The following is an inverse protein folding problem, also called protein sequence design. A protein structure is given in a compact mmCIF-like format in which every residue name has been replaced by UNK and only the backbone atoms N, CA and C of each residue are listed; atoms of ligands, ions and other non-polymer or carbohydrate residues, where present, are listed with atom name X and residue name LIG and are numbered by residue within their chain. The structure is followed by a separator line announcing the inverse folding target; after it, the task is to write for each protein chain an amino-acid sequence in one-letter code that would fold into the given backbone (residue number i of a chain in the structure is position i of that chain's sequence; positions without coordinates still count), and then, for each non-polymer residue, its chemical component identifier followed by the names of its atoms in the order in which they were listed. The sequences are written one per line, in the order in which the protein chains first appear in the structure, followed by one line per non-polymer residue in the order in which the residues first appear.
data_IF_610779110174
#
_entry.id   IF_610779110174
#
_cell.length_a   1.000
_cell.length_b   1.000
_cell.length_c   1.000
_cell.angle_alpha   90.00
_cell.angle_beta   90.00
_cell.angle_gamma   90.00
#
_symmetry.space_group_name_H-M   'P 1'
#
loop_
_entity.id
_entity.type
_entity.pdbx_description
1 polymer ?
#
# COMPACT_ATOMS: atom_id res chain seq x y z
N UNK A 1 24.71 17.85 13.36
CA UNK A 1 25.14 17.34 12.50
C UNK A 1 25.84 17.66 11.35
N UNK A 2 25.75 19.18 11.15
CA UNK A 2 26.48 20.47 10.40
C UNK A 2 28.08 19.96 10.74
N UNK A 3 28.70 19.96 9.95
CA UNK A 3 30.02 19.70 10.02
C UNK A 3 30.69 18.27 10.52
N UNK A 4 29.91 17.21 10.16
CA UNK A 4 30.06 15.65 10.99
C UNK A 4 30.06 15.20 9.34
N UNK A 5 30.41 13.92 9.43
CA UNK A 5 30.49 13.10 8.30
C UNK A 5 29.80 11.71 8.58
N UNK A 6 29.41 11.16 7.06
CA UNK A 6 28.66 9.91 7.10
C UNK A 6 29.30 9.52 5.82
N UNK A 7 29.58 8.48 6.01
CA UNK A 7 31.17 7.31 5.14
C UNK A 7 31.70 8.71 4.87
N UNK A 8 32.11 8.77 3.32
CA UNK A 8 32.91 9.87 2.94
C UNK A 8 32.21 11.26 2.58
N UNK A 9 31.02 11.81 2.95
CA UNK A 9 30.17 12.78 3.04
C UNK A 9 30.30 13.80 4.02
N UNK A 10 30.98 15.25 4.17
CA UNK A 10 30.80 15.78 5.07
C UNK A 10 29.55 16.75 4.80
N UNK A 11 28.84 16.81 5.83
CA UNK A 11 27.23 17.83 5.68
C UNK A 11 27.67 19.32 5.71
N UNK A 12 27.38 20.03 5.25
CA UNK A 12 27.70 21.20 4.80
C UNK A 12 26.41 22.30 5.03
N UNK A 13 25.43 21.63 4.78
CA UNK A 13 24.21 22.83 4.91
C UNK A 13 22.97 21.67 5.37
N UNK A 14 21.67 22.40 6.16
CA UNK A 14 20.56 21.73 6.12
C UNK A 14 19.88 22.00 5.15
N UNK A 15 18.95 20.90 4.21
CA UNK A 15 18.18 21.24 3.35
C UNK A 15 16.44 20.97 3.81
N UNK A 16 16.54 20.28 4.17
CA UNK A 16 15.00 20.12 4.42
C UNK A 16 14.47 18.74 5.89
N UNK A 17 13.67 18.77 6.54
CA UNK A 17 13.31 17.71 6.88
C UNK A 17 11.97 16.77 6.73
N UNK A 18 12.10 15.59 6.93
CA UNK A 18 10.25 14.84 6.54
C UNK A 18 10.50 14.08 7.61
N UNK A 19 9.07 13.11 7.56
CA UNK A 19 8.67 12.76 8.56
C UNK A 19 9.83 11.45 9.45
N UNK A 20 10.79 10.76 8.34
CA UNK A 20 11.33 10.04 8.56
C UNK A 20 13.10 10.22 9.25
N UNK A 21 13.26 11.64 8.15
CA UNK A 21 14.82 11.92 7.35
C UNK A 21 15.07 13.14 7.68
N UNK A 22 16.39 13.56 7.66
CA UNK A 22 16.63 14.50 7.59
C UNK A 22 17.75 15.01 6.56
N UNK A 23 17.61 15.94 5.49
CA UNK A 23 18.26 15.92 4.50
C UNK A 23 19.35 17.14 4.32
N UNK A 24 20.69 16.62 4.17
CA UNK A 24 21.59 17.39 4.06
C UNK A 24 22.49 17.57 2.96
N UNK A 25 22.90 18.60 2.96
CA UNK A 25 23.95 19.04 1.25
C UNK A 25 25.34 18.57 2.38
N UNK A 26 25.51 17.78 1.17
CA UNK A 26 26.98 17.54 1.53
C UNK A 26 28.07 17.20 0.69
N UNK A 27 29.62 17.31 1.15
CA UNK A 27 30.43 17.42 0.09
C UNK A 27 31.60 15.89 0.02
N UNK A 28 31.59 15.11 -0.60
CA UNK A 28 33.04 14.04 -1.14
C UNK A 28 33.83 14.24 -0.58
N UNK A 29 34.55 13.86 0.35
CA UNK A 29 35.81 14.45 0.64
C UNK A 29 36.68 14.15 -0.13
N UNK A 30 36.96 12.78 -0.99
CA UNK A 30 37.91 12.67 -1.72
C UNK A 30 37.75 13.26 -3.44
N UNK A 31 36.40 13.76 -3.92
CA UNK A 31 35.71 13.62 -5.27
C UNK A 31 35.38 15.44 -5.37
N UNK A 32 35.45 15.91 -4.10
CA UNK A 32 34.80 17.13 -3.98
C UNK A 32 33.51 17.52 -4.57
N UNK A 33 33.10 16.63 -4.77
CA UNK A 33 31.93 17.10 -5.40
C UNK A 33 30.44 16.98 -4.22
N UNK A 34 29.39 17.50 -4.72
CA UNK A 34 28.10 17.88 -4.26
C UNK A 34 27.06 16.91 -4.00
N UNK A 35 26.72 16.64 -3.27
CA UNK A 35 25.26 15.82 -3.07
C UNK A 35 24.56 16.18 -2.33
N UNK A 36 23.14 15.37 -2.44
CA UNK A 36 22.23 15.48 -0.86
C UNK A 36 22.09 14.51 -0.48
N UNK A 37 21.91 14.29 0.74
CA UNK A 37 22.18 13.13 2.06
C UNK A 37 21.20 12.96 2.76
N UNK A 38 20.30 11.99 2.28
CA UNK A 38 19.02 12.01 3.53
C UNK A 38 19.54 10.82 4.36
N UNK A 39 19.63 11.31 5.51
CA UNK A 39 20.00 10.97 7.11
C UNK A 39 19.07 10.35 7.54
N UNK A 40 18.55 8.79 7.72
CA UNK A 40 17.46 8.24 8.72
C UNK A 40 17.84 8.78 10.28
N UNK A 41 16.42 9.06 10.73
CA UNK A 41 16.41 9.93 11.98
C UNK A 41 16.39 8.85 13.09
N UNK A 42 17.97 9.35 13.60
CA UNK A 42 18.34 8.07 14.99
C UNK A 42 17.34 7.72 15.78
N UNK A 43 16.08 8.19 16.15
CA UNK A 43 15.27 7.56 16.70
C UNK A 43 14.22 6.02 16.16
N UNK A 44 14.16 6.29 14.87
CA UNK A 44 14.15 5.12 13.73
C UNK A 44 15.10 4.17 13.61
N UNK A 45 16.20 4.40 13.98
CA UNK A 45 17.19 3.63 13.48
C UNK A 45 17.46 2.37 14.71
N UNK A 46 16.84 2.58 15.94
CA UNK A 46 16.18 1.22 16.20
C UNK A 46 15.42 0.10 15.85
N UNK A 47 14.59 0.78 14.80
CA UNK A 47 13.61 -0.48 14.05
C UNK A 47 13.81 -1.22 13.23
N UNK A 48 14.51 -1.87 13.41
CA UNK A 48 15.13 -3.02 12.05
C UNK A 48 14.08 -2.87 10.85
N UNK A 49 12.60 -3.12 10.92
CA UNK A 49 11.68 -2.82 10.13
C UNK A 49 11.67 -1.25 9.29
N UNK A 50 12.47 -0.60 10.03
CA UNK A 50 12.40 0.99 9.06
C UNK A 50 13.54 0.87 8.11
N UNK A 51 14.95 0.40 9.01
CA UNK A 51 16.14 0.21 8.18
C UNK A 51 16.19 -0.57 6.78
N UNK A 52 15.07 -1.81 6.99
CA UNK A 52 15.28 -2.68 6.23
C UNK A 52 14.30 -1.93 5.09
N UNK A 53 13.13 -0.71 4.99
CA UNK A 53 12.63 0.00 4.56
C UNK A 53 13.11 0.96 3.15
N UNK A 54 14.06 1.66 4.49
CA UNK A 54 15.20 2.49 3.67
C UNK A 54 16.11 2.53 2.78
N UNK A 55 16.29 1.05 3.01
CA UNK A 55 17.45 0.14 2.43
C UNK A 55 16.99 -0.49 0.86
N UNK A 56 15.56 -0.96 1.17
CA UNK A 56 14.62 -1.23 -0.30
C UNK A 56 14.63 0.08 -0.62
N UNK A 57 13.97 1.00 -0.47
CA UNK A 57 13.89 2.41 -1.16
C UNK A 57 14.68 2.69 -1.90
N UNK A 58 16.26 2.98 -1.37
CA UNK A 58 17.38 2.92 -2.15
C UNK A 58 17.80 1.95 -3.09
N UNK A 59 17.30 0.77 -3.02
CA UNK A 59 17.89 -0.17 -3.83
C UNK A 59 16.94 -0.19 -5.41
N UNK A 60 15.92 0.43 -5.01
CA UNK A 60 14.75 0.06 -5.80
C UNK A 60 14.81 1.33 -6.54
N UNK A 61 15.36 2.43 -5.99
CA UNK A 61 15.84 3.62 -6.75
C UNK A 61 17.14 3.84 -7.99
N UNK A 62 17.73 3.24 -7.23
CA UNK A 62 19.53 2.48 -7.73
C UNK A 62 18.99 2.20 -9.24
N UNK A 63 18.32 1.45 -9.66
CA UNK A 63 17.99 0.79 -10.69
C UNK A 63 17.49 1.83 -11.43
N UNK A 64 16.37 2.75 -11.35
CA UNK A 64 15.77 4.22 -12.00
C UNK A 64 17.02 5.05 -12.43
N UNK A 65 17.13 5.20 -13.69
CA UNK A 65 17.50 5.80 -14.95
C UNK A 65 17.14 6.60 -15.45
N UNK A 66 16.74 7.87 -15.20
CA UNK A 66 16.05 8.80 -15.73
C UNK A 66 16.25 10.07 -15.73
N UNK A 67 16.16 11.31 -16.68
CA UNK A 67 16.27 12.44 -16.73
C UNK A 67 15.15 13.00 -15.52
N UNK A 68 14.37 13.04 -15.51
CA UNK A 68 13.25 13.03 -14.49
C UNK A 68 12.50 12.38 -13.33
N UNK A 69 13.74 11.30 -12.76
CA UNK A 69 13.96 11.04 -11.68
C UNK A 69 15.19 11.39 -10.54
N UNK A 70 15.46 11.67 -9.50
CA UNK A 70 16.77 11.59 -8.57
C UNK A 70 17.17 10.74 -8.79
N UNK A 71 18.54 10.85 -8.95
CA UNK A 71 19.49 9.74 -8.96
C UNK A 71 20.21 9.30 -7.51
N UNK A 72 19.90 8.17 -7.44
CA UNK A 72 20.42 7.74 -6.26
C UNK A 72 22.21 7.33 -6.41
N UNK A 73 22.88 8.07 -5.75
CA UNK A 73 24.25 8.45 -5.88
C UNK A 73 25.31 6.29 -4.89
N UNK A 74 24.35 6.63 -3.90
CA UNK A 74 25.09 5.39 -3.04
C UNK A 74 24.26 5.67 -1.91
N UNK A 75 24.35 4.39 -1.20
CA UNK A 75 24.07 4.02 0.29
C UNK A 75 24.55 3.80 1.33
N UNK A 76 24.84 4.47 2.36
CA UNK A 76 25.83 4.38 3.53
C UNK A 76 24.98 3.86 4.84
N UNK A 77 26.10 2.85 4.81
CA UNK A 77 25.50 2.31 6.50
C UNK A 77 27.00 2.94 7.20
N UNK A 78 26.77 4.01 8.24
CA UNK A 78 27.75 5.00 9.03
C UNK A 78 27.70 3.62 9.94
N UNK A 79 28.80 2.15 10.57
CA UNK A 79 28.96 1.64 11.70
C UNK A 79 30.04 2.30 12.47
N UNK A 80 30.50 3.51 12.15
CA UNK A 80 31.49 3.87 13.18
C UNK A 80 31.03 4.47 14.91
N UNK A 81 29.77 4.04 14.71
CA UNK A 81 29.40 3.88 15.91
C UNK A 81 28.27 2.83 16.42
N UNK A 82 29.12 1.44 15.36
CA UNK A 82 28.57 0.36 15.84
C UNK A 82 28.98 -0.42 17.26
N UNK A 83 28.46 -1.11 18.31
CA UNK A 83 28.74 -1.74 19.36
C UNK A 83 29.04 -2.79 19.40
N UNK A 84 29.08 -3.38 18.40
CA UNK A 84 30.04 -4.85 18.58
C UNK A 84 31.46 -5.06 18.95
N UNK A 85 32.13 -3.82 18.00
CA UNK A 85 33.73 -3.91 18.04
C UNK A 85 34.54 -3.33 18.85
N UNK A 86 33.69 -2.32 20.10
CA UNK A 86 34.65 -1.39 20.50
C UNK A 86 33.99 -1.72 22.26
N UNK A 87 33.83 -2.82 22.86
CA UNK A 87 33.12 -2.99 24.57
C UNK A 87 35.04 -3.35 24.64
N UNK A 88 34.91 -2.19 25.75
CA UNK A 88 36.21 -2.30 26.31
C UNK A 88 35.58 -2.93 27.59
N UNK A 89 36.89 -3.90 28.09
CA UNK A 89 36.53 -4.74 29.12
C UNK A 89 36.25 -4.08 30.45
N UNK A 90 34.84 -3.94 31.33
CA UNK A 90 34.17 -3.03 32.15
C UNK A 90 33.47 -1.59 31.62
N UNK A 91 33.31 -1.49 30.64
CA UNK A 91 32.48 -0.56 29.85
C UNK A 91 31.10 -1.35 29.57
N UNK A 92 29.83 -0.49 30.20
CA UNK A 92 28.18 -0.96 29.97
C UNK A 92 27.88 -0.97 28.40
N UNK A 93 26.59 -1.42 27.98
CA UNK A 93 26.22 -1.44 26.64
C UNK A 93 25.65 0.57 26.72
N UNK A 94 25.56 1.03 27.78
CA UNK A 94 25.37 1.84 27.88
C UNK A 94 26.03 2.92 27.42
N UNK A 95 27.02 3.03 28.04
CA UNK A 95 28.15 4.18 28.08
C UNK A 95 29.06 3.64 26.95
N UNK A 96 29.07 3.05 25.91
CA UNK A 96 29.20 2.69 24.82
C UNK A 96 28.31 3.43 23.85
N UNK A 97 26.56 2.76 23.70
CA UNK A 97 25.78 3.70 23.15
C UNK A 97 26.04 5.69 23.53
N UNK A 98 25.94 5.80 24.86
CA UNK A 98 26.45 7.28 24.56
C UNK A 98 27.42 7.94 24.33
N UNK A 99 28.97 7.09 23.86
CA UNK A 99 29.87 7.56 24.25
C UNK A 99 29.66 7.45 22.13
N UNK A 100 29.78 6.37 21.68
CA UNK A 100 29.46 6.85 19.89
C UNK A 100 28.04 7.29 19.50
N UNK A 101 27.39 7.09 20.00
CA UNK A 101 25.64 7.55 19.61
C UNK A 101 25.54 5.95 18.59
N UNK A 102 23.65 6.39 18.11
CA UNK A 102 23.48 5.33 17.34
C UNK A 102 23.78 4.91 15.85
N UNK A 103 23.58 3.77 15.28
CA UNK A 103 24.15 3.84 13.53
C UNK A 103 23.43 4.67 13.02
N UNK A 104 23.80 5.38 12.07
CA UNK A 104 23.31 5.59 10.90
C UNK A 104 23.31 5.43 9.64
N UNK A 105 22.02 5.46 9.21
CA UNK A 105 21.40 5.23 7.61
C UNK A 105 21.19 6.32 6.85
N UNK A 106 22.29 6.46 5.58
CA UNK A 106 22.04 7.80 4.76
C UNK A 106 21.50 7.16 3.28
N UNK A 107 20.78 7.73 2.34
CA UNK A 107 21.13 7.57 0.78
C UNK A 107 21.28 8.56 0.59
N UNK A 108 22.72 9.01 -0.39
CA UNK A 108 23.08 9.84 -1.10
C UNK A 108 22.33 10.22 -2.11
N UNK A 109 22.13 11.12 -3.04
CA UNK A 109 21.37 11.70 -4.02
C UNK A 109 22.01 12.89 -4.98
N UNK A 110 21.95 13.07 -6.22
CA UNK A 110 22.18 13.92 -6.70
C UNK A 110 21.23 15.20 -6.27
N UNK A 111 22.24 16.54 -6.03
CA UNK A 111 22.14 17.60 -5.84
C UNK A 111 21.07 18.20 -6.38
N UNK A 112 19.89 18.51 -6.44
CA UNK A 112 19.28 19.40 -6.98
C UNK A 112 19.76 21.05 -6.46
N UNK A 113 18.86 21.99 -7.48
CA UNK A 113 18.73 23.06 -7.26
C UNK A 113 17.59 24.25 -7.51
N UNK A 114 16.72 24.37 -7.20
CA UNK A 114 15.45 24.76 -7.13
C UNK A 114 14.66 24.71 -6.01
N UNK A 115 13.11 24.13 -6.27
CA UNK A 115 12.36 23.85 -5.38
C UNK A 115 11.30 22.92 -5.39
N UNK A 116 10.76 22.71 -4.77
CA UNK A 116 9.22 21.98 -4.81
C UNK A 116 8.08 22.05 -5.28
N UNK A 117 7.29 21.64 -6.12
CA UNK A 117 6.41 21.89 -6.72
C UNK A 117 5.39 22.86 -5.75
N UNK A 118 5.04 22.26 -4.72
CA UNK A 118 4.06 23.09 -3.64
C UNK A 118 4.41 24.54 -2.93
N UNK A 119 6.15 24.56 -3.18
CA UNK A 119 6.59 25.69 -3.12
C UNK A 119 6.16 26.70 -3.98
N UNK A 120 6.49 26.19 -5.46
CA UNK A 120 6.41 26.69 -6.78
C UNK A 120 4.99 27.19 -6.49
N UNK A 121 3.77 26.48 -6.58
CA UNK A 121 2.67 27.02 -6.33
C UNK A 121 1.89 27.78 -5.25
N UNK A 122 2.49 27.77 -3.75
CA UNK A 122 2.35 28.36 -2.90
C UNK A 122 3.01 30.13 -3.17
N UNK A 123 3.97 30.12 -4.04
CA UNK A 123 4.68 30.95 -3.88
C UNK A 123 3.75 32.23 -5.56
N UNK A 124 3.18 31.53 -6.43
CA UNK A 124 2.80 31.77 -7.76
C UNK A 124 1.55 31.40 -7.87
N UNK A 125 0.97 31.07 -6.96
CA UNK A 125 -0.61 30.47 -7.21
C UNK A 125 -1.04 29.36 -7.92
N UNK A 126 -2.10 29.69 -9.10
CA UNK A 126 -2.09 28.76 -9.89
C UNK A 126 -1.38 28.56 -10.78
N UNK A 127 -0.73 27.94 -11.38
CA UNK A 127 0.02 27.80 -12.49
C UNK A 127 -0.60 28.17 -13.81
N UNK A 128 0.14 28.41 -14.91
CA UNK A 128 -0.35 28.91 -16.22
C UNK A 128 -0.91 27.70 -17.33
N UNK A 129 -1.54 27.48 -17.84
CA UNK A 129 -1.59 26.15 -18.63
C UNK A 129 -0.33 25.52 -19.36
N UNK A 130 0.68 26.51 -19.94
CA UNK A 130 2.02 26.22 -20.34
C UNK A 130 2.78 25.32 -19.40
N UNK A 131 2.76 25.55 -18.22
CA UNK A 131 3.80 25.51 -17.31
C UNK A 131 3.61 24.11 -16.83
N UNK A 132 2.17 24.23 -16.58
CA UNK A 132 1.34 22.76 -16.36
C UNK A 132 1.42 21.88 -17.15
N UNK A 133 1.66 21.91 -18.30
CA UNK A 133 1.62 21.29 -19.15
C UNK A 133 3.26 20.64 -19.75
N UNK A 134 4.48 21.46 -19.34
CA UNK A 134 5.34 20.72 -19.49
C UNK A 134 5.95 20.28 -18.06
N UNK A 135 5.72 20.55 -17.03
CA UNK A 135 5.85 20.07 -15.54
C UNK A 135 5.45 18.59 -15.50
N UNK A 136 4.03 19.02 -15.70
CA UNK A 136 3.10 17.22 -15.55
C UNK A 136 3.77 16.49 -17.03
N UNK A 137 4.14 17.02 -17.82
CA UNK A 137 4.55 15.90 -19.25
C UNK A 137 5.84 15.21 -18.56
N UNK A 138 6.84 15.78 -17.92
CA UNK A 138 7.44 15.24 -17.69
C UNK A 138 7.66 14.64 -16.70
N UNK A 139 6.84 14.62 -15.27
CA UNK A 139 6.35 13.87 -14.45
C UNK A 139 5.80 12.74 -14.98
N UNK A 140 4.68 12.84 -16.30
CA UNK A 140 4.59 11.85 -16.78
C UNK A 140 5.19 10.67 -17.27
N UNK A 141 6.24 11.32 -18.34
CA UNK A 141 7.41 10.43 -18.85
C UNK A 141 8.20 9.66 -17.74
N UNK A 142 8.39 10.24 -16.90
CA UNK A 142 9.25 9.72 -15.55
C UNK A 142 8.01 8.34 -14.74
N UNK A 143 6.64 8.71 -14.67
CA UNK A 143 5.82 7.71 -13.83
C UNK A 143 6.21 6.22 -15.33
N UNK A 144 5.39 6.84 -16.56
CA UNK A 144 5.77 5.97 -17.39
C UNK A 144 7.14 4.88 -17.22
N UNK A 145 7.99 5.37 -17.43
CA UNK A 145 9.66 4.58 -17.19
C UNK A 145 9.22 3.84 -16.29
N UNK A 146 9.23 4.72 -14.79
CA UNK A 146 9.06 3.32 -13.34
C UNK A 146 7.63 2.67 -13.50
N UNK A 147 7.22 2.22 -14.20
CA UNK A 147 5.33 1.93 -14.09
C UNK A 147 6.09 0.23 -15.20
N UNK A 148 6.60 0.45 -16.29
CA UNK A 148 7.43 -0.48 -17.03
C UNK A 148 8.20 -1.22 -16.68
N UNK A 149 8.53 -1.03 -15.59
CA UNK A 149 9.75 -1.48 -14.68
C UNK A 149 9.02 -2.41 -13.45
N UNK A 150 7.82 -2.32 -13.22
CA UNK A 150 6.72 -2.62 -12.38
C UNK A 150 7.04 -2.36 -11.44
N UNK A 151 7.51 -0.42 -11.32
CA UNK A 151 7.42 -0.04 -10.13
C UNK A 151 6.57 1.40 -9.73
N UNK A 152 5.73 1.21 -8.64
CA UNK A 152 4.60 2.11 -8.69
C UNK A 152 5.49 3.19 -7.63
N UNK A 153 5.04 4.62 -7.69
CA UNK A 153 5.55 5.52 -6.42
C UNK A 153 4.78 5.43 -5.21
N UNK A 154 3.43 5.47 -5.81
CA UNK A 154 2.39 4.92 -4.63
C UNK A 154 2.52 6.53 -3.30
N UNK A 155 3.55 7.56 -3.43
CA UNK A 155 3.47 9.03 -2.93
C UNK A 155 3.49 10.42 -3.81
N UNK A 156 2.95 10.39 -4.97
CA UNK A 156 2.94 11.60 -5.91
C UNK A 156 2.08 12.59 -5.17
N UNK A 157 3.15 13.21 -5.08
CA UNK A 157 2.59 14.78 -4.38
C UNK A 157 3.04 16.24 -4.59
N UNK A 158 2.77 17.25 -4.65
CA UNK A 158 3.84 18.55 -5.00
C UNK A 158 5.26 18.67 -4.44
N UNK A 159 5.44 17.92 -2.86
CA UNK A 159 6.48 18.14 -2.29
C UNK A 159 7.50 17.37 -2.67
N UNK A 160 7.00 15.89 -3.39
CA UNK A 160 8.18 14.76 -4.25
C UNK A 160 8.18 15.05 -5.48
N UNK A 161 7.57 16.51 -5.79
CA UNK A 161 7.92 16.93 -7.57
C UNK A 161 9.17 18.06 -7.40
N UNK A 162 10.31 18.03 -7.22
CA UNK A 162 11.35 18.88 -7.53
C UNK A 162 11.43 19.88 -9.16
N UNK A 163 11.13 21.05 -8.97
CA UNK A 163 11.48 22.24 -10.10
C UNK A 163 12.70 22.43 -10.04
N UNK A 164 13.30 22.36 -10.82
CA UNK A 164 14.84 23.05 -11.27
C UNK A 164 14.87 23.97 -11.64
N UNK A 165 15.75 25.00 -11.40
CA UNK A 165 15.77 26.20 -11.70
C UNK A 165 15.89 26.67 -13.22
N UNK A 166 15.71 25.46 -14.16
CA UNK A 166 15.89 25.19 -15.85
C UNK A 166 14.42 24.53 -16.30
N UNK A 167 13.46 24.69 -15.49
CA UNK A 167 12.60 23.98 -15.38
C UNK A 167 12.15 22.53 -15.47
N UNK A 168 13.37 21.99 -15.53
CA UNK A 168 13.55 20.13 -15.36
C UNK A 168 13.20 19.57 -13.88
N UNK A 169 11.96 18.50 -13.75
CA UNK A 169 11.67 18.19 -13.05
C UNK A 169 12.81 16.96 -12.52
N UNK A 170 12.13 16.84 -11.10
CA UNK A 170 13.14 15.58 -10.78
C UNK A 170 11.88 14.90 -9.68
N UNK A 171 11.19 13.44 -9.91
CA UNK A 171 10.37 12.75 -8.79
C UNK A 171 11.56 12.50 -7.56
N UNK A 172 11.20 12.65 -6.61
CA UNK A 172 11.85 12.65 -5.27
C UNK A 172 10.75 11.14 -4.86
N UNK A 173 11.29 10.68 -3.63
CA UNK A 173 11.04 9.74 -2.46
C UNK A 173 9.88 8.50 -3.05
N UNK A 174 10.34 7.73 -3.32
CA UNK A 174 9.58 6.45 -3.69
C UNK A 174 8.76 6.16 -2.66
N UNK A 175 7.56 6.05 -2.31
CA UNK A 175 6.58 5.64 -0.81
C UNK A 175 6.69 4.23 -0.70
N UNK A 176 7.64 3.93 -1.18
CA UNK A 176 8.13 2.38 -0.61
C UNK A 176 8.06 1.79 0.68
N UNK A 177 8.51 2.92 1.26
CA UNK A 177 8.63 2.97 3.47
C UNK A 177 6.79 3.13 3.48
N UNK A 178 5.84 3.40 2.64
CA UNK A 178 5.00 3.42 3.65
C UNK A 178 3.62 2.46 3.17
N UNK A 179 4.03 1.59 1.87
CA UNK A 179 3.10 0.43 1.33
C UNK A 179 3.44 -0.77 2.93
N UNK A 180 4.39 -1.15 3.54
CA UNK A 180 4.37 -1.55 4.48
C UNK A 180 3.74 -0.88 5.74
N UNK A 181 3.59 -0.06 6.21
CA UNK A 181 2.74 0.54 7.38
C UNK A 181 1.29 0.04 7.41
N UNK A 182 0.54 -0.45 6.21
CA UNK A 182 -0.76 -0.69 6.32
C UNK A 182 -1.43 -1.63 7.19
N UNK A 183 -0.76 -2.54 8.49
CA UNK A 183 -1.64 -3.22 8.96
C UNK A 183 -0.93 -2.28 10.83
N UNK A 184 -1.96 -3.28 11.27
CA UNK A 184 -2.21 -2.96 12.67
C UNK A 184 -1.00 -2.12 13.87
N UNK A 185 0.41 -1.94 13.04
CA UNK A 185 1.66 -1.06 13.32
C UNK A 185 1.13 0.28 13.46
N UNK A 186 0.50 1.02 12.58
CA UNK A 186 -0.13 2.50 12.34
C UNK A 186 -0.47 3.25 14.20
N UNK A 187 -0.56 2.51 14.89
CA UNK A 187 -0.95 3.25 16.26
C UNK A 187 0.14 3.02 17.59
N UNK A 188 1.28 1.86 16.96
CA UNK A 188 2.65 1.63 17.80
C UNK A 188 3.48 2.59 18.08
N UNK A 189 4.17 2.79 16.78
CA UNK A 189 4.99 3.37 16.15
C UNK A 189 4.96 4.73 16.54
N UNK A 190 4.22 5.75 16.86
CA UNK A 190 3.55 7.09 16.69
C UNK A 190 4.08 8.06 15.66
N UNK A 191 4.36 7.47 14.51
CA UNK A 191 4.36 8.02 13.03
C UNK A 191 3.46 8.69 12.59
N UNK A 192 3.44 9.60 12.48
CA UNK A 192 2.01 11.13 11.91
C UNK A 192 2.07 10.20 10.52
N UNK A 193 0.69 10.03 10.11
CA UNK A 193 0.71 9.91 9.05
C UNK A 193 0.91 11.10 8.45
N UNK A 194 1.50 11.38 7.52
CA UNK A 194 1.15 12.83 6.73
C UNK A 194 0.00 13.15 6.13
N UNK A 195 -1.02 14.24 5.92
CA UNK A 195 -2.26 14.76 5.44
C UNK A 195 -2.49 13.85 3.94
N UNK A 196 -3.17 13.11 4.20
CA UNK A 196 -4.07 12.25 3.22
C UNK A 196 -4.50 12.91 1.49
N UNK A 197 -4.31 14.24 1.71
CA UNK A 197 -4.90 14.97 0.74
C UNK A 197 -4.56 13.85 -0.64
N UNK A 198 -3.80 13.28 -1.28
CA UNK A 198 -2.84 13.13 -1.81
C UNK A 198 -3.45 11.55 -3.18
N UNK A 199 -3.39 10.80 -1.21
CA UNK A 199 -3.64 9.47 -1.08
C UNK A 199 -4.79 8.83 -1.95
N UNK A 200 -4.84 8.25 -3.09
CA UNK A 200 -5.39 7.50 -3.50
C UNK A 200 -7.10 6.45 -3.12
N UNK A 201 -8.23 6.45 -3.48
CA UNK A 201 -9.70 5.55 -2.69
C UNK A 201 -8.56 4.22 -2.20
N UNK A 202 -8.26 3.74 -2.95
CA UNK A 202 -7.66 1.98 -3.12
C UNK A 202 -6.27 1.98 -1.67
N UNK A 203 -5.58 3.67 -1.45
CA UNK A 203 -4.57 3.47 -0.31
C UNK A 203 -5.75 4.01 0.83
N UNK A 204 -6.90 4.39 0.79
CA UNK A 204 -6.92 5.28 2.17
C UNK A 204 -8.12 3.83 2.29
N UNK A 205 -8.55 2.95 1.59
CA UNK A 205 -9.35 1.62 1.95
C UNK A 205 -8.27 0.40 2.35
N UNK A 206 -6.63 1.01 2.32
CA UNK A 206 -6.00 -0.04 2.92
C UNK A 206 -5.96 -1.65 1.84
N UNK A 207 -6.23 -1.61 0.50
CA UNK A 207 -6.12 -2.24 -0.23
C UNK A 207 -5.05 -2.87 -0.41
N UNK A 208 -4.55 -4.64 -0.30
CA UNK A 208 -3.72 -5.52 -0.85
C UNK A 208 -3.33 -5.67 -1.86
N UNK A 209 -3.98 -5.09 -3.26
CA UNK A 209 -3.29 -4.52 -4.78
C UNK A 209 -3.26 -3.56 -5.05
N UNK A 210 -2.36 -2.35 -4.57
CA UNK A 210 -1.99 -0.99 -5.11
C UNK A 210 -1.11 -1.46 -6.72
N UNK A 211 -1.79 -0.79 -7.43
CA UNK A 211 -1.09 -0.56 -9.05
C UNK A 211 -0.84 0.21 -9.35
N UNK A 212 -0.01 0.35 -10.42
CA UNK A 212 0.42 2.32 -10.80
C UNK A 212 -0.73 3.10 -11.05
N UNK A 213 -2.19 3.06 -11.03
CA UNK A 213 -3.17 3.88 -11.31
C UNK A 213 -3.64 4.66 -9.80
N UNK A 214 -2.83 4.01 -8.81
CA UNK A 214 -2.91 4.52 -8.02
C UNK A 214 -2.03 6.49 -7.98
N UNK A 215 -0.95 6.14 -8.19
CA UNK A 215 0.18 7.36 -8.95
C UNK A 215 -0.19 8.30 -10.00
N UNK A 216 -1.36 7.53 -11.03
CA UNK A 216 -2.23 8.37 -12.11
C UNK A 216 -3.38 9.22 -11.28
N UNK A 217 -3.75 8.96 -9.83
CA UNK A 217 -4.83 9.66 -9.45
C UNK A 217 -3.85 10.57 -8.14
N UNK A 218 -3.17 10.72 -7.81
CA UNK A 218 -2.41 11.00 -7.11
C UNK A 218 -1.82 12.03 -7.73
N UNK A 219 -1.31 11.74 -9.21
CA UNK A 219 -0.77 13.23 -9.77
C UNK A 219 -1.97 14.27 -10.34
N UNK A 220 -3.41 13.32 -10.77
CA UNK A 220 -4.26 13.85 -10.81
C UNK A 220 -5.14 15.25 -9.96
N UNK A 221 -4.83 14.83 -8.54
CA UNK A 221 -4.91 15.45 -7.54
C UNK A 221 -4.20 16.52 -7.60
N UNK A 222 -2.49 16.34 -7.56
CA UNK A 222 -1.32 17.36 -7.96
C UNK A 222 -1.75 18.28 -9.05
N UNK A 223 -2.25 17.93 -10.29
CA UNK A 223 -2.66 18.32 -11.12
C UNK A 223 -3.55 19.66 -10.57
N UNK A 224 -5.06 19.12 -9.76
CA UNK A 224 -6.11 19.91 -9.50
C UNK A 224 -5.23 20.77 -8.54
N UNK A 225 -4.38 21.14 -7.91
CA UNK A 225 -3.63 22.00 -7.10
C UNK A 225 -2.85 22.71 -8.03
N UNK A 226 -2.08 22.75 -8.88
CA UNK A 226 -1.40 23.43 -9.60
C UNK A 226 -2.70 24.30 -10.62
N UNK A 227 -3.69 23.89 -10.88
CA UNK A 227 -4.60 24.46 -11.58
C UNK A 227 -5.52 25.36 -11.07
N UNK A 228 -5.31 25.18 -9.74
CA UNK A 228 -6.47 25.82 -8.87
C UNK A 228 -5.82 26.88 -7.92
N UNK A 229 -4.33 26.66 -8.02
CA UNK A 229 -3.51 27.11 -6.79
C UNK A 229 -3.61 26.59 -5.27
N UNK A 230 -4.40 25.72 -5.25
CA UNK A 230 -4.84 24.56 -3.60
C UNK A 230 -5.26 23.40 -3.97
N UNK A 231 -5.22 22.80 -3.07
CA UNK A 231 -5.28 21.49 -3.02
C UNK A 231 -7.31 21.05 -3.08
N UNK A 232 -7.71 20.12 -3.18
CA UNK A 232 -9.13 19.93 -3.28
C UNK A 232 -9.88 19.53 -1.54
N UNK A 233 -8.40 19.80 -0.92
CA UNK A 233 -9.39 19.22 0.52
C UNK A 233 -8.45 20.31 1.13
N UNK A 234 -8.83 21.21 2.58
CA UNK A 234 -8.44 21.40 3.23
C UNK A 234 -8.15 20.96 4.55
N UNK A 235 -6.50 20.85 4.82
CA UNK A 235 -6.01 20.09 6.16
C UNK A 235 -5.99 20.75 7.03
N UNK A 236 -6.82 21.98 7.03
CA UNK A 236 -6.17 22.89 8.27
C UNK A 236 -7.53 23.17 9.06
N UNK A 237 -8.61 23.12 8.06
CA UNK A 237 -10.13 23.07 8.48
C UNK A 237 -10.72 21.57 8.53
N UNK A 238 -9.81 20.56 7.71
CA UNK A 238 -10.43 19.38 7.85
C UNK A 238 -9.57 18.17 8.60
N UNK A 239 -10.58 17.76 9.59
CA UNK A 239 -9.92 16.06 10.21
C UNK A 239 -9.42 15.20 8.72
N UNK A 240 -7.97 14.29 9.23
CA UNK A 240 -7.84 13.36 8.43
C UNK A 240 -8.62 12.47 7.94
N UNK A 241 -9.65 12.20 9.19
CA UNK A 241 -10.78 11.32 8.83
C UNK A 241 -12.20 11.80 7.83
N UNK A 242 -11.92 12.86 7.75
CA UNK A 242 -13.14 13.68 6.89
C UNK A 242 -12.32 13.96 5.27
N UNK A 243 -11.26 13.95 5.30
CA UNK A 243 -10.64 13.86 3.74
C UNK A 243 -10.73 12.49 3.36
N UNK A 244 -10.43 11.62 4.35
CA UNK A 244 -10.18 10.40 4.00
C UNK A 244 -11.84 9.89 3.26
N UNK A 245 -12.73 10.10 4.03
CA UNK A 245 -13.96 9.65 3.67
C UNK A 245 -14.24 10.50 2.48
N UNK A 246 -14.16 11.74 2.22
CA UNK A 246 -14.42 12.90 1.36
C UNK A 246 -13.33 11.72 0.04
N UNK A 247 -12.50 11.48 0.42
CA UNK A 247 -11.29 10.39 -1.35
C UNK A 247 -12.14 9.26 -1.68
N UNK A 248 -12.94 8.53 -0.89
CA UNK A 248 -13.29 7.49 -0.92
C UNK A 248 -14.74 7.98 -1.40
N UNK A 249 -15.28 8.73 -0.77
CA UNK A 249 -16.98 8.74 -1.07
C UNK A 249 -17.67 9.81 -1.72
N UNK A 250 -17.05 11.12 -2.29
CA UNK A 250 -17.42 12.42 -2.96
C UNK A 250 -16.19 12.65 -4.34
N UNK A 251 -17.08 13.09 -5.03
CA UNK A 251 -16.30 13.47 -5.82
C UNK A 251 -15.65 14.74 -5.60
N UNK A 252 -14.55 15.15 -6.60
CA UNK A 252 -13.64 16.53 -6.60
C UNK A 252 -14.50 17.84 -6.81
N UNK A 253 -14.08 18.63 -5.87
CA UNK A 253 -14.73 19.58 -5.43
C UNK A 253 -14.73 20.76 -6.88
N UNK A 254 -15.90 21.70 -7.01
CA UNK A 254 -15.69 22.53 -8.47
C UNK A 254 -14.78 23.30 -8.50
N UNK A 255 -13.65 23.32 -9.98
CA UNK A 255 -12.77 24.39 -9.64
C UNK A 255 -13.21 25.79 -10.10
N UNK A 256 -12.17 26.46 -9.32
CA UNK A 256 -12.29 27.60 -8.95
C UNK A 256 -11.85 28.36 -10.44
N UNK A 257 -11.45 27.89 -11.07
CA UNK A 257 -10.83 28.64 -12.19
C UNK A 257 -11.51 27.76 -13.46
N UNK A 258 -11.87 28.02 -14.42
CA UNK A 258 -11.99 27.36 -16.03
C UNK A 258 -11.20 26.87 -16.24
N UNK A 259 -10.60 25.60 -16.76
CA UNK A 259 -9.55 25.22 -17.14
C UNK A 259 -10.15 24.06 -18.35
N UNK A 260 -9.67 24.04 -19.13
CA UNK A 260 -9.75 22.90 -20.56
C UNK A 260 -9.05 21.79 -19.76
N UNK A 261 -8.15 21.48 -18.28
CA UNK A 261 -7.73 20.17 -18.26
C UNK A 261 -8.78 19.68 -17.38
N UNK A 262 -9.80 20.65 -17.10
CA UNK A 262 -10.45 19.73 -15.74
C UNK A 262 -11.18 18.81 -16.19
N UNK A 263 -11.45 18.14 -17.06
CA UNK A 263 -12.24 17.13 -17.73
C UNK A 263 -10.88 16.33 -17.55
N UNK A 264 -9.61 16.61 -17.56
CA UNK A 264 -8.68 15.54 -17.56
C UNK A 264 -8.69 15.02 -15.93
N UNK A 265 -8.53 16.09 -15.38
CA UNK A 265 -8.30 15.96 -13.70
C UNK A 265 -9.44 14.78 -13.30
N UNK A 266 -10.57 15.36 -13.95
CA UNK A 266 -12.20 14.07 -13.15
C UNK A 266 -11.28 12.64 -13.85
N UNK A 267 -11.01 12.53 -15.11
CA UNK A 267 -10.95 10.86 -15.48
C UNK A 267 -9.34 10.78 -14.98
N UNK A 268 -8.10 11.42 -14.29
CA UNK A 268 -7.60 11.19 -13.75
C UNK A 268 -8.11 10.36 -12.15
N UNK A 269 -9.13 11.31 -11.63
CA UNK A 269 -9.18 11.30 -10.35
C UNK A 269 -10.59 10.39 -10.16
N UNK A 270 -10.97 9.68 -11.49
CA UNK A 270 -12.00 8.52 -11.26
C UNK A 270 -12.05 7.49 -9.73
N UNK A 271 -12.89 7.71 -8.93
CA UNK A 271 -12.95 6.17 -8.08
C UNK A 271 -12.52 4.82 -8.15
N UNK A 272 -13.66 4.50 -9.12
CA UNK A 272 -12.97 3.52 -10.14
C UNK A 272 -11.78 3.64 -10.56
N UNK A 273 -10.83 2.87 -10.76
CA UNK A 273 -9.46 2.08 -11.13
C UNK A 273 -9.47 2.11 -12.64
N UNK A 274 -10.65 1.07 -13.36
CA UNK A 274 -10.79 0.92 -14.17
C UNK A 274 -11.70 2.08 -15.19
N UNK A 275 -12.27 3.35 -14.58
CA UNK A 275 -12.37 4.35 -15.24
C UNK A 275 -11.31 6.07 -15.42
N UNK A 276 -9.90 5.12 -14.84
CA UNK A 276 -9.15 5.93 -14.92
C UNK A 276 -8.13 5.83 -16.23
N UNK A 277 -7.35 7.18 -16.17
CA UNK A 277 -5.83 6.52 -17.32
C UNK A 277 -5.56 5.72 -17.25
N UNK A 278 -5.44 4.59 -18.36
CA UNK A 278 -5.08 3.15 -18.59
C UNK A 278 -3.51 2.91 -18.35
N UNK A 279 -2.23 4.36 -19.04
CA UNK A 279 -1.33 4.43 -19.25
C UNK A 279 -1.15 5.62 -18.40
N UNK A 280 -0.36 6.28 -18.13
CA UNK A 280 0.84 8.01 -18.35
C UNK A 280 0.52 7.99 -19.60
N UNK A 281 0.67 7.85 -20.72
CA UNK A 281 0.36 7.90 -21.89
C UNK A 281 -0.50 8.70 -22.83
N UNK A 282 -1.60 7.34 -22.01
CA UNK A 282 -2.86 8.40 -22.54
C UNK A 282 -3.42 9.43 -21.58
N UNK A 283 -3.01 9.70 -20.30
CA UNK A 283 -2.90 11.19 -19.10
C UNK A 283 -2.00 12.27 -20.34
N UNK A 284 -0.71 11.65 -20.67
CA UNK A 284 -0.53 12.86 -21.56
C UNK A 284 -0.03 13.42 -22.62
N UNK A 285 -1.39 12.87 -23.57
CA UNK A 285 -2.28 12.81 -24.92
C UNK A 285 -2.90 13.67 -24.47
N UNK A 286 -4.18 13.20 -23.20
CA UNK A 286 -5.36 14.43 -23.66
C UNK A 286 -4.55 15.59 -22.71
N UNK A 287 -3.92 15.59 -21.49
CA UNK A 287 -2.76 16.89 -21.18
C UNK A 287 -2.22 17.21 -22.02
N UNK A 288 -1.83 17.14 -23.27
CA UNK A 288 -1.11 17.94 -24.10
C UNK A 288 -2.33 18.71 -25.11
N UNK A 289 -3.55 17.92 -25.31
CA UNK A 289 -4.20 18.65 -26.11
C UNK A 289 -5.41 19.45 -25.26
N UNK A 290 -5.59 19.57 -24.32
CA UNK A 290 -6.91 19.96 -23.16
C UNK A 290 -8.07 20.04 -24.04
N UNK A 291 -8.17 19.04 -24.62
CA UNK A 291 -9.56 19.01 -24.57
C UNK A 291 -11.00 19.01 -23.84
N UNK A 292 -11.69 19.88 -24.20
CA UNK A 292 -13.17 20.14 -23.84
C UNK A 292 -13.31 18.13 -24.11
N UNK A 293 -13.56 17.24 -23.17
CA UNK A 293 -14.41 16.10 -23.04
C UNK A 293 -15.34 16.44 -23.64
N UNK A 294 -15.94 17.09 -24.86
CA UNK A 294 -17.62 16.77 -25.07
C UNK A 294 -17.07 15.10 -24.60
N UNK A 295 -18.37 15.07 -23.39
CA UNK A 295 -19.01 13.47 -22.80
C UNK A 295 -19.57 13.89 -23.97
N UNK A 296 -19.23 12.82 -24.76
CA UNK A 296 -20.41 12.42 -26.06
C UNK A 296 -21.42 11.47 -25.02
N UNK A 297 -22.99 12.23 -24.44
CA UNK A 297 -23.38 11.23 -24.43
C UNK A 297 -24.18 10.26 -25.49
N UNK A 298 -24.23 9.28 -24.55
CA UNK A 298 -24.56 7.89 -26.04
C UNK A 298 -25.55 8.33 -26.43
N UNK A 299 -25.85 8.78 -27.56
CA UNK A 299 -27.64 9.10 -27.60
C UNK A 299 -28.34 8.94 -26.52
N UNK A 300 -28.95 9.40 -26.07
CA UNK A 300 -30.32 9.27 -25.55
C UNK A 300 -31.42 8.16 -26.23
N UNK A 301 -32.18 7.35 -26.57
CA UNK A 301 -33.19 6.78 -27.08
C UNK A 301 -33.80 8.03 -27.54
N UNK A 302 -34.53 8.88 -28.61
CA UNK A 302 -35.50 9.86 -28.26
C UNK A 302 -36.53 9.20 -28.16
N UNK A 303 -37.17 8.22 -28.31
CA UNK A 303 -38.52 6.76 -27.88
C UNK A 303 -37.84 5.97 -26.47
N UNK A 304 -39.01 6.75 -25.57
CA UNK A 304 -39.27 6.03 -24.25
C UNK A 304 -39.67 4.25 -24.64
N UNK A 305 -39.98 4.05 -25.40
CA UNK A 305 -40.26 2.50 -25.54
C UNK A 305 -39.20 2.15 -26.46
N UNK A 306 -38.06 2.50 -26.93
CA UNK A 306 -36.44 2.13 -27.53
C UNK A 306 -35.76 1.37 -26.47
N UNK A 307 -36.09 2.78 -24.99
CA UNK A 307 -35.40 2.23 -23.57
C UNK A 307 -36.06 1.17 -23.11
N UNK A 308 -37.24 1.12 -23.28
CA UNK A 308 -37.89 0.11 -22.25
C UNK A 308 -37.54 -1.02 -23.16
N UNK A 309 -37.57 -1.57 -24.36
CA UNK A 309 -37.29 -2.71 -25.43
C UNK A 309 -35.59 -2.68 -24.78
N UNK A 310 -34.59 -1.75 -24.92
CA UNK A 310 -33.13 -2.33 -24.79
C UNK A 310 -33.21 -3.13 -22.67
N UNK A 311 -33.74 -2.12 -22.08
CA UNK A 311 -33.87 -2.76 -20.62
C UNK A 311 -34.60 -4.28 -20.99
N UNK A 312 -35.25 -4.45 -21.62
CA UNK A 312 -36.24 -5.74 -21.64
C UNK A 312 -35.24 -7.14 -22.25
N UNK A 313 -34.16 -6.52 -22.82
CA UNK A 313 -33.40 -7.39 -23.81
C UNK A 313 -32.64 -7.45 -23.14
N UNK A 314 -31.94 -6.25 -22.40
CA UNK A 314 -30.65 -6.82 -21.15
C UNK A 314 -31.08 -7.95 -19.88
N UNK A 315 -32.49 -7.31 -19.77
CA UNK A 315 -32.95 -8.21 -18.26
C UNK A 315 -33.48 -9.62 -18.81
N UNK A 316 -33.71 -10.17 -20.56
CA UNK A 316 -33.60 -11.38 -21.07
C UNK A 316 -32.67 -11.30 -21.02
N UNK A 317 -31.28 -11.13 -21.57
CA UNK A 317 -29.78 -11.45 -21.70
C UNK A 317 -29.37 -11.96 -20.62
N UNK A 318 -29.65 -11.31 -19.20
CA UNK A 318 -29.05 -11.66 -17.94
C UNK A 318 -29.68 -12.54 -17.36
N UNK A 319 -31.49 -12.83 -17.83
CA UNK A 319 -31.89 -14.04 -16.90
C UNK A 319 -31.59 -15.23 -17.69
N UNK A 320 -31.31 -15.26 -19.03
CA UNK A 320 -30.60 -16.15 -19.75
C UNK A 320 -29.31 -16.79 -19.73
N UNK A 321 -28.52 -15.71 -19.69
CA UNK A 321 -27.26 -15.74 -18.47
C UNK A 321 -27.40 -16.67 -17.42
N UNK A 322 -28.35 -16.30 -16.07
CA UNK A 322 -28.35 -16.54 -14.87
C UNK A 322 -29.09 -17.79 -15.16
N UNK A 323 -30.07 -18.18 -15.96
CA UNK A 323 -30.50 -19.71 -16.19
C UNK A 323 -29.81 -20.77 -17.05
N UNK A 324 -28.81 -20.58 -17.79
CA UNK A 324 -28.15 -21.15 -19.33
C UNK A 324 -26.96 -21.55 -18.31
N UNK A 325 -26.37 -20.48 -18.31
CA UNK A 325 -24.78 -20.64 -17.25
C UNK A 325 -24.64 -21.17 -15.88
N UNK A 326 -25.34 -19.86 -14.70
CA UNK A 326 -25.09 -19.94 -13.73
C UNK A 326 -26.01 -21.24 -13.10
N UNK A 327 -27.28 -21.03 -12.76
CA UNK A 327 -27.79 -22.07 -12.58
C UNK A 327 -27.64 -23.66 -12.54
N UNK A 328 -27.33 -23.90 -14.04
CA UNK A 328 -26.73 -24.97 -13.88
C UNK A 328 -25.43 -25.88 -13.60
N UNK A 329 -24.52 -24.62 -13.59
CA UNK A 329 -23.18 -24.87 -12.56
C UNK A 329 -23.14 -25.11 -11.48
N UNK A 330 -24.36 -24.11 -10.84
CA UNK A 330 -24.81 -24.39 -9.27
C UNK A 330 -24.94 -26.05 -9.31
N UNK A 331 -25.79 -27.05 -10.19
CA UNK A 331 -26.78 -27.69 -9.70
C UNK A 331 -25.49 -28.56 -9.67
N UNK A 332 -24.94 -28.13 -11.28
CA UNK A 332 -23.37 -29.20 -11.36
C UNK A 332 -22.00 -29.55 -9.98
N UNK A 333 -22.51 -28.21 -8.87
CA UNK A 333 -21.27 -28.15 -8.16
C UNK A 333 -22.32 -28.70 -7.09
N UNK A 334 -23.46 -28.57 -6.52
CA UNK A 334 -24.17 -28.96 -5.65
C UNK A 334 -24.06 -30.62 -5.79
N UNK A 335 -24.55 -31.28 -7.01
CA UNK A 335 -23.73 -32.67 -7.28
C UNK A 335 -22.74 -33.61 -6.83
N UNK A 336 -21.53 -32.50 -6.85
CA UNK A 336 -20.34 -32.59 -7.17
C UNK A 336 -20.29 -32.79 -5.49
N UNK A 337 -20.94 -31.86 -4.82
CA UNK A 337 -21.21 -31.49 -3.24
C UNK A 337 -21.37 -33.06 -2.51
N UNK A 338 -22.60 -33.16 -3.43
CA UNK A 338 -23.29 -34.30 -2.88
C UNK A 338 -22.74 -35.50 -3.36
N UNK A 339 -21.87 -36.10 -4.17
CA UNK A 339 -21.55 -37.09 -4.50
C UNK A 339 -19.97 -37.17 -4.03
N UNK A 340 -19.28 -36.21 -3.26
CA UNK A 340 -18.17 -35.97 -2.29
C UNK A 340 -18.80 -36.57 -0.99
N UNK A 341 -19.97 -35.94 -0.62
CA UNK A 341 -20.54 -35.80 0.26
C UNK A 341 -20.76 -37.91 0.97
N UNK A 342 -21.62 -38.36 -0.51
CA UNK A 342 -22.03 -39.34 -0.40
C UNK A 342 -20.58 -40.69 -0.89
N UNK A 343 -19.57 -40.11 -1.56
CA UNK A 343 -18.25 -41.11 -1.37
C UNK A 343 -17.47 -40.86 -0.22
N UNK A 344 -18.31 -40.06 0.49
CA UNK A 344 -17.44 -40.04 1.69
C UNK A 344 -18.02 -40.49 3.18
N UNK A 345 -18.94 -41.32 2.99
CA UNK A 345 -19.97 -41.58 3.85
C UNK A 345 -20.25 -42.95 3.42
N UNK A 346 -19.88 -44.62 4.21
CA UNK A 346 -20.08 -45.12 4.56
C UNK A 346 -21.12 -45.76 4.28
N UNK A 347 -22.35 -46.97 3.55
CA UNK A 347 -23.66 -47.10 4.10
C UNK A 347 -23.66 -47.60 5.23
N UNK A 348 -24.88 -47.34 5.43
CA UNK A 348 -25.44 -47.95 6.96
C UNK A 348 -25.75 -47.03 8.04
N UNK A 349 -26.17 -46.63 8.88
CA UNK A 349 -26.54 -46.02 10.18
C UNK A 349 -26.74 -47.19 11.42
N UNK A 350 -25.58 -47.23 12.19
CA UNK A 350 -26.15 -48.25 13.50
C UNK A 350 -27.17 -47.44 14.17
N UNK A 351 -28.15 -48.07 14.51
CA UNK A 351 -29.18 -47.27 15.65
C UNK A 351 -28.52 -47.47 16.59
N UNK A 352 -28.22 -45.78 17.31
CA UNK A 352 -27.68 -46.03 18.56
C UNK A 352 -29.53 -45.83 19.11
N UNK A 353 -29.44 -46.32 19.47
CA UNK A 353 -31.22 -46.50 20.94
C UNK A 353 -30.14 -45.66 22.35
N UNK A 354 -30.93 -44.93 22.87
CA UNK A 354 -29.82 -44.81 24.20
C UNK A 354 -29.58 -45.95 24.95
N UNK A 355 -28.13 -45.88 25.00
CA UNK A 355 -28.08 -46.26 26.42
C UNK A 355 -27.20 -45.62 27.56
N UNK A 356 -27.77 -45.19 28.91
CA UNK A 356 -27.82 -44.57 29.31
C UNK A 356 -26.22 -44.97 30.32
N UNK A 357 -25.61 -44.09 30.70
CA UNK A 357 -24.39 -44.62 32.01
C UNK A 357 -25.49 -45.17 33.29
N UNK A 358 -24.86 -46.34 33.59
CA UNK A 358 -24.84 -46.64 34.86
C UNK A 358 -23.41 -47.18 35.31
N UNK A 359 -22.81 -46.47 36.21
CA UNK A 359 -22.20 -46.39 36.86
C UNK A 359 -22.09 -47.59 37.84
N UNK A 360 -21.91 -48.66 37.90
CA UNK A 360 -21.63 -50.01 39.31
C UNK A 360 -20.73 -49.49 39.95
N UNK A 361 -20.77 -48.67 40.62
CA UNK A 361 -19.25 -48.99 42.09
C UNK A 361 -19.47 -49.99 42.51
N UNK A 362 -18.85 -50.64 41.86
CA UNK A 362 -18.02 -52.20 42.39
C UNK A 362 -17.39 -52.95 41.68
N UNK A 363 -17.40 -53.20 40.38
CA UNK A 363 -16.57 -54.59 39.28
C UNK A 363 -15.73 -53.23 38.70
N UNK A 364 -14.33 -53.51 38.45
CA UNK A 364 -13.37 -53.37 37.57
C UNK A 364 -13.93 -53.69 36.42
N UNK A 365 -14.50 -53.34 35.57
CA UNK A 365 -14.45 -53.79 33.94
C UNK A 365 -15.38 -53.18 33.34
N UNK A 366 -15.08 -52.71 31.98
CA UNK A 366 -15.54 -51.78 30.64
C UNK A 366 -15.73 -52.60 29.73
N UNK A 367 -16.76 -52.43 29.21
CA UNK A 367 -17.55 -53.29 27.94
C UNK A 367 -17.41 -52.48 26.83
N UNK A 368 -16.52 -53.25 25.86
CA UNK A 368 -16.83 -51.95 24.39
C UNK A 368 -16.78 -53.46 23.29
N UNK A 369 -17.37 -53.18 22.38
CA UNK A 369 -18.28 -53.81 21.37
C UNK A 369 -17.19 -53.20 19.91
N UNK A 370 -16.19 -54.02 19.30
CA UNK A 370 -15.47 -54.34 18.22
C UNK A 370 -16.51 -55.74 17.18
N UNK A 371 -16.76 -55.06 16.06
CA UNK A 371 -17.43 -55.79 15.08
C UNK A 371 -18.32 -56.79 15.52
N UNK A 372 -19.83 -55.98 16.17
CA UNK A 372 -20.91 -56.79 17.02
C UNK A 372 -20.11 -57.68 18.40
N UNK A 373 -19.48 -58.38 18.92
CA UNK A 373 -18.93 -58.71 19.83
C UNK A 373 -18.51 -58.18 21.23
N UNK A 374 -19.33 -58.37 22.19
CA UNK A 374 -19.04 -57.82 23.32
C UNK A 374 -17.90 -58.64 24.08
N UNK A 375 -16.82 -57.84 24.38
CA UNK A 375 -15.11 -58.05 24.93
C UNK A 375 -15.42 -57.45 26.34
N UNK A 376 -15.66 -58.11 27.52
CA UNK A 376 -15.33 -57.61 29.06
C UNK A 376 -14.01 -57.39 28.67
N UNK A 377 -13.71 -56.15 29.23
CA UNK A 377 -11.90 -56.20 29.95
C UNK A 377 -12.04 -55.78 31.61
N UNK A 378 -10.87 -56.43 32.20
CA UNK A 378 -11.02 -56.46 33.54
C UNK A 378 -9.73 -55.27 33.69
N UNK A 379 -9.76 -55.18 34.54
CA UNK A 379 -8.37 -53.85 35.00
C UNK A 379 -8.37 -53.98 36.58
N UNK A 380 -6.79 -53.83 37.19
CA UNK A 380 -6.15 -53.99 38.36
C UNK A 380 -6.48 -52.76 38.89
N UNK A 381 -6.37 -51.92 37.93
CA UNK A 381 -6.33 -50.67 39.07
C UNK A 381 -6.12 -49.11 37.41
N UNK A 382 -6.50 -48.34 38.08
CA UNK A 382 -6.34 -46.86 36.88
C UNK A 382 -5.76 -46.50 35.98
N UNK A 383 -4.52 -46.70 36.56
CA UNK A 383 -3.07 -46.34 35.50
C UNK A 383 -3.22 -46.86 34.72
N UNK A 384 -3.66 -48.37 34.57
CA UNK A 384 -3.51 -49.51 33.10
C UNK A 384 -4.70 -49.03 31.80
N UNK A 385 -5.93 -48.30 32.54
CA UNK A 385 -6.98 -47.62 31.80
C UNK A 385 -6.59 -46.62 30.92
N UNK A 386 -5.77 -45.37 31.32
CA UNK A 386 -5.50 -44.84 30.56
C UNK A 386 -4.81 -45.14 29.54
N UNK A 387 -3.66 -45.96 30.00
CA UNK A 387 -2.36 -46.05 28.76
C UNK A 387 -3.21 -46.45 27.34
N UNK A 388 -4.37 -47.68 28.03
CA UNK A 388 -4.84 -48.46 26.55
C UNK A 388 -5.87 -47.73 25.90
N UNK A 389 -6.37 -46.26 26.42
CA UNK A 389 -7.27 -45.55 25.69
C UNK A 389 -6.75 -44.60 24.91
N UNK A 390 -5.66 -44.23 24.98
CA UNK A 390 -4.44 -43.27 24.50
C UNK A 390 -4.76 -43.45 22.68
N UNK A 391 -4.98 -44.73 22.05
CA UNK A 391 -5.35 -44.87 20.65
C UNK A 391 -6.95 -44.25 20.10
N UNK A 392 -7.81 -43.68 20.81
CA UNK A 392 -9.24 -43.32 20.46
C UNK A 392 -9.29 -42.02 20.28
N UNK A 393 -9.23 -41.49 19.26
CA UNK A 393 -9.21 -40.37 18.24
C UNK A 393 -10.99 -39.38 19.09
N UNK A 394 -10.74 -39.08 20.53
CA UNK A 394 -11.75 -38.38 20.59
C UNK A 394 -12.30 -37.00 20.60
N UNK A 395 -12.45 -36.74 19.93
CA UNK A 395 -12.95 -35.15 19.55
C UNK A 395 -14.09 -34.36 20.25
N UNK A 396 -13.15 -33.58 21.27
CA UNK A 396 -14.21 -32.52 22.29
C UNK A 396 -15.12 -32.01 21.22
N UNK A 397 -16.46 -31.76 21.30
CA UNK A 397 -17.23 -30.99 21.34
C UNK A 397 -17.81 -30.03 22.41
N UNK A 398 -17.59 -28.42 22.59
CA UNK A 398 -17.61 -28.03 23.58
C UNK A 398 -19.01 -26.86 22.61
N UNK A 399 -20.49 -26.96 23.01
CA UNK A 399 -21.45 -26.01 22.88
C UNK A 399 -21.72 -25.19 23.90
N UNK A 400 -22.03 -23.90 23.68
CA UNK A 400 -22.30 -23.08 24.53
C UNK A 400 -23.73 -23.03 24.63
#
# INVERSE_FOLDING_TARGET
MIGESIGNYTLTRFLGEGGMASVYEAKHKTLGTIAAVKVLDSKLSAHPNLIRRFKQEAQMMAKLEHPHIVKVIDFVEDRSHSLEMDLKEGESLQQVVRRKGPERYAIVMERLQGMDLGQKIKQEGALSHTVIQDLFGQCLEALFFAHEQGIAHRDIKPSNIFVQDNGIIKILDFGIAKLYGLGHEFTQTGLQLGTPVYMSPEQVNSEKSLDFRSDIYSLGVTLFQAINGRPPYDSQKQSQFQIMKQIVDEDLPEFTVKSTLESVVRKACAKDREARYQSCQAFAKDLAHGKEIVVQETPVPDDPKEIQRQFEEEKSAITFFLFSVVFPSIIVGLMVIYYIINQAMPADPCDCVGVGREIDQGTNSAITKKNGIAITHGFKDYEDYEERCKDIDTTYITCD
#
